data_IF_493658009082
#
_entry.id   IF_493658009082
#
_cell.length_a   1.000
_cell.length_b   1.000
_cell.length_c   1.000
_cell.angle_alpha   90.00
_cell.angle_beta   90.00
_cell.angle_gamma   90.00
#
_symmetry.space_group_name_H-M   'P 1'
#
loop_
_entity.id
_entity.type
_entity.pdbx_description
1 polymer ?
#
# COMPACT_ATOMS: atom_id res chain seq x y z
N UNK A 1 -3.40 16.59 -2.64
CA UNK A 1 -4.52 15.86 -1.89
C UNK A 1 -4.59 16.35 -0.33
N UNK A 2 -5.76 16.07 0.40
CA UNK A 2 -5.78 15.85 1.26
C UNK A 2 -5.66 14.62 2.07
N UNK A 3 -5.07 14.71 2.93
CA UNK A 3 -4.11 13.09 3.26
C UNK A 3 -4.94 12.53 4.88
N UNK A 4 -6.17 11.90 5.11
CA UNK A 4 -7.28 11.79 5.70
C UNK A 4 -6.92 10.37 7.18
N UNK A 5 -6.59 11.11 7.95
CA UNK A 5 -6.40 9.65 9.02
C UNK A 5 -8.19 9.49 9.55
N UNK A 6 -8.03 8.45 9.85
CA UNK A 6 -9.56 8.01 10.76
C UNK A 6 -8.70 7.35 12.38
N UNK A 7 -9.50 7.58 13.00
CA UNK A 7 -9.52 6.58 14.23
C UNK A 7 -10.15 5.74 14.76
N UNK A 8 -9.08 4.17 14.19
CA UNK A 8 -9.51 2.90 14.47
C UNK A 8 -9.85 2.60 15.62
N UNK A 9 -9.15 3.17 16.35
CA UNK A 9 -9.57 2.53 18.13
C UNK A 9 -10.96 2.88 18.29
N UNK A 10 -11.85 4.13 17.82
CA UNK A 10 -13.26 4.28 18.32
C UNK A 10 -14.13 3.18 17.13
N UNK A 11 -13.64 2.47 16.34
CA UNK A 11 -14.86 1.57 15.31
C UNK A 11 -14.51 -0.07 15.78
N UNK A 12 -15.03 -0.43 15.06
CA UNK A 12 -15.42 -1.83 15.44
C UNK A 12 -14.58 -2.86 14.41
N UNK A 13 -13.84 -3.89 14.30
CA UNK A 13 -13.29 -3.98 13.25
C UNK A 13 -14.17 -4.86 12.10
N UNK A 14 -15.58 -4.94 12.18
CA UNK A 14 -16.65 -4.78 11.50
C UNK A 14 -16.71 -3.61 10.12
N UNK A 15 -16.41 -2.22 11.03
CA UNK A 15 -16.70 -1.22 10.40
C UNK A 15 -15.45 -0.68 9.53
N UNK A 16 -14.52 -1.08 9.55
CA UNK A 16 -13.30 -1.11 9.60
C UNK A 16 -13.25 -2.12 7.85
N UNK A 17 -13.80 -3.36 7.89
CA UNK A 17 -13.52 -4.45 6.92
C UNK A 17 -14.69 -3.54 5.89
N UNK A 18 -15.43 -2.96 6.17
CA UNK A 18 -16.57 -2.14 5.31
C UNK A 18 -16.25 -1.24 4.63
N UNK A 19 -15.77 -0.41 5.51
CA UNK A 19 -14.70 0.88 4.94
C UNK A 19 -13.82 0.05 3.72
N UNK A 20 -13.26 -1.06 4.17
CA UNK A 20 -12.48 -1.38 3.15
C UNK A 20 -12.96 -1.73 2.08
N UNK A 21 -14.40 -2.68 2.00
CA UNK A 21 -14.98 -3.25 0.94
C UNK A 21 -15.63 -1.98 0.69
N UNK A 22 -16.17 -1.31 0.72
CA UNK A 22 -16.98 0.06 0.21
C UNK A 22 -15.86 1.13 -0.81
N UNK A 23 -14.80 1.43 0.09
CA UNK A 23 -13.69 2.54 -0.29
C UNK A 23 -12.37 1.45 -1.47
N UNK A 24 -12.41 0.41 -1.55
CA UNK A 24 -11.76 -0.36 -1.94
C UNK A 24 -11.86 -1.13 -2.95
N UNK A 25 -13.12 -2.08 -2.59
CA UNK A 25 -13.57 -3.51 -3.34
C UNK A 25 -14.58 -3.32 -4.31
N UNK A 26 -15.25 -2.25 -3.81
CA UNK A 26 -16.30 -2.09 -5.02
C UNK A 26 -16.16 -0.51 -5.57
N UNK A 27 -15.12 0.22 -5.23
CA UNK A 27 -14.64 1.16 -5.92
C UNK A 27 -13.73 1.24 -6.98
N UNK A 28 -13.93 1.67 -7.89
CA UNK A 28 -12.69 1.30 -9.03
C UNK A 28 -11.65 2.87 -8.49
N UNK A 29 -10.74 2.24 -8.28
CA UNK A 29 -9.41 3.21 -8.27
C UNK A 29 -8.23 2.98 -9.12
N UNK A 30 -8.33 4.25 -10.04
CA UNK A 30 -7.45 5.10 -11.17
C UNK A 30 -6.31 5.72 -10.52
N UNK A 31 -5.31 5.01 -10.69
CA UNK A 31 -4.24 6.02 -10.10
C UNK A 31 -3.58 7.33 -11.79
N UNK A 32 -3.08 8.25 -10.96
CA UNK A 32 -3.13 9.90 -11.29
C UNK A 32 -2.48 9.43 -12.88
N UNK A 33 -1.91 7.70 -13.37
CA UNK A 33 -0.83 7.94 -14.68
C UNK A 33 -2.19 6.60 -15.20
N UNK A 34 -3.42 6.95 -14.88
CA UNK A 34 -4.48 6.06 -15.76
C UNK A 34 -4.57 4.26 -14.93
N UNK A 35 -3.57 3.73 -14.70
CA UNK A 35 -3.52 2.12 -14.12
C UNK A 35 -5.10 1.63 -13.45
N UNK A 36 -5.51 1.29 -13.65
CA UNK A 36 -6.68 0.67 -12.69
C UNK A 36 -6.35 -0.14 -11.99
N UNK A 37 -6.27 -0.37 -10.62
CA UNK A 37 -6.21 -1.15 -9.29
C UNK A 37 -7.03 -1.91 -8.48
N UNK A 38 -6.75 -3.31 -8.90
CA UNK A 38 -7.71 -4.00 -8.31
C UNK A 38 -7.40 -4.46 -6.78
N UNK A 39 -8.64 -4.31 -5.71
CA UNK A 39 -8.55 -4.24 -4.61
C UNK A 39 -9.39 -5.83 -4.23
N UNK A 40 -8.73 -6.72 -3.29
CA UNK A 40 -9.87 -7.70 -2.86
C UNK A 40 -10.00 -7.50 -0.98
N UNK A 41 -10.94 -7.88 -1.12
CA UNK A 41 -11.23 -8.69 0.47
C UNK A 41 -10.26 -9.13 1.36
N UNK A 42 -9.29 -10.20 0.72
CA UNK A 42 -8.40 -11.07 1.20
C UNK A 42 -7.31 -10.24 1.37
N UNK A 43 -7.06 -8.72 1.00
CA UNK A 43 -6.32 -8.11 0.88
C UNK A 43 -5.76 -7.32 2.57
N UNK A 44 -7.14 -6.93 3.20
CA UNK A 44 -7.39 -5.87 4.00
C UNK A 44 -6.72 -6.83 5.36
N UNK A 45 -6.56 -8.60 5.45
CA UNK A 45 -5.72 -9.22 6.43
C UNK A 45 -4.15 -8.89 5.79
N UNK A 46 -4.07 -9.25 4.65
CA UNK A 46 -2.36 -8.78 4.15
C UNK A 46 -1.95 -7.30 4.79
N UNK A 47 -2.85 -6.50 4.54
CA UNK A 47 -2.34 -4.59 4.56
C UNK A 47 -2.42 -4.66 5.85
N UNK A 48 -3.56 -5.13 6.89
CA UNK A 48 -3.73 -4.29 8.11
C UNK A 48 -3.10 -5.25 9.47
N UNK A 49 -3.15 -6.36 9.53
CA UNK A 49 -2.67 -7.31 9.99
C UNK A 49 -0.84 -7.76 10.35
N UNK A 50 -0.17 -7.20 11.15
CA UNK A 50 1.38 -7.56 11.50
C UNK A 50 1.06 -8.76 12.09
N UNK A 51 2.61 -9.25 11.98
CA UNK A 51 3.10 -10.62 12.92
C UNK A 51 3.91 -9.71 14.60
N UNK A 52 2.71 -10.80 15.38
CA UNK A 52 2.66 -9.97 17.03
C UNK A 52 4.26 -10.88 17.06
N UNK A 53 4.67 -11.81 16.63
CA UNK A 53 6.58 -12.19 16.40
C UNK A 53 7.14 -12.49 15.18
N UNK A 54 7.88 -11.67 14.38
CA UNK A 54 8.42 -12.15 13.07
C UNK A 54 9.12 -13.42 13.15
N UNK A 55 9.38 -14.17 14.40
CA UNK A 55 9.64 -15.33 14.25
C UNK A 55 8.87 -16.71 14.07
N UNK A 56 7.68 -16.03 14.93
CA UNK A 56 6.51 -17.07 14.70
C UNK A 56 5.31 -16.94 13.86
N UNK A 57 5.63 -15.81 13.17
CA UNK A 57 4.23 -15.70 11.80
C UNK A 57 3.12 -15.16 12.70
N UNK A 58 3.15 -15.22 13.85
CA UNK A 58 1.50 -14.92 14.23
C UNK A 58 1.29 -13.73 13.48
N UNK A 59 -0.10 -13.79 12.85
CA UNK A 59 -0.80 -12.87 12.34
C UNK A 59 -1.69 -12.28 12.92
N UNK A 60 -1.78 -11.83 14.49
CA UNK A 60 -2.94 -11.96 15.29
C UNK A 60 -2.73 -10.62 15.64
N UNK A 61 -2.01 -9.36 15.23
CA UNK A 61 -1.88 -8.02 15.87
C UNK A 61 -2.73 -6.90 14.71
N UNK A 62 -3.59 -6.90 14.77
CA UNK A 62 -4.83 -5.45 13.50
C UNK A 62 -3.59 -4.24 14.05
N UNK A 63 -2.86 -3.66 12.83
CA UNK A 63 -2.38 -2.97 13.08
C UNK A 63 -3.06 -1.15 13.28
N UNK A 64 -3.55 -0.89 13.72
CA UNK A 64 -4.05 0.88 14.04
C UNK A 64 -3.58 1.93 13.53
N UNK A 65 -1.92 1.83 13.74
CA UNK A 65 -1.24 2.77 12.69
C UNK A 65 -1.83 2.62 11.20
N UNK A 66 -1.72 1.24 10.82
CA UNK A 66 -1.95 1.28 9.55
C UNK A 66 -3.57 1.60 9.29
N UNK A 67 -4.26 0.97 10.01
CA UNK A 67 -5.28 1.31 9.60
C UNK A 67 -5.89 2.82 9.67
N UNK A 68 -5.42 3.96 10.47
CA UNK A 68 -5.76 5.02 10.56
C UNK A 68 -5.43 5.53 9.14
N UNK A 69 -4.67 5.18 8.46
CA UNK A 69 -4.34 5.74 7.28
C UNK A 69 -4.74 5.12 6.12
N UNK A 70 -6.00 4.32 6.27
CA UNK A 70 -7.04 3.45 5.61
C UNK A 70 -6.78 4.07 4.06
N UNK A 71 -6.94 5.92 4.02
CA UNK A 71 -7.16 6.37 2.85
C UNK A 71 -6.34 6.31 2.14
N UNK A 72 -5.38 7.04 2.89
CA UNK A 72 -3.81 7.04 2.16
C UNK A 72 -3.44 6.62 0.90
N UNK A 73 -4.37 5.49 0.72
CA UNK A 73 -3.93 4.32 -0.02
C UNK A 73 -4.38 4.94 -1.42
N UNK A 74 -5.79 5.19 -1.50
CA UNK A 74 -6.49 5.95 -2.48
C UNK A 74 -5.81 7.21 -2.70
N UNK A 75 -5.60 8.17 -2.20
CA UNK A 75 -5.14 9.27 -2.31
C UNK A 75 -3.32 9.28 -2.80
N UNK A 76 -2.54 8.60 -2.20
CA UNK A 76 -1.04 8.38 -2.90
C UNK A 76 -1.57 7.50 -4.30
N UNK A 77 -2.25 7.04 -4.70
CA UNK A 77 -2.30 6.11 -6.02
C UNK A 77 -2.76 7.40 -7.01
N UNK A 78 -3.70 7.94 -6.44
CA UNK A 78 -4.14 9.33 -7.22
C UNK A 78 -3.07 10.62 -7.44
N UNK A 79 -1.98 10.47 -6.36
CA UNK A 79 -1.43 11.50 -6.37
C UNK A 79 -0.23 12.14 -7.67
N UNK A 80 -0.42 12.69 -8.00
CA UNK A 80 0.41 13.26 -9.33
C UNK A 80 2.30 14.03 -9.17
N UNK A 81 2.30 14.23 -7.71
CA UNK A 81 3.23 14.45 -7.18
C UNK A 81 4.02 13.09 -6.37
N UNK A 82 3.63 12.05 -6.52
CA UNK A 82 3.95 10.58 -5.54
C UNK A 82 5.42 10.44 -6.41
N UNK A 83 6.34 9.84 -5.16
CA UNK A 83 7.29 9.65 -6.07
C UNK A 83 7.40 8.16 -6.69
N UNK A 84 7.60 7.57 -7.61
CA UNK A 84 7.26 6.61 -8.23
C UNK A 84 8.45 5.50 -8.49
N UNK A 85 8.50 4.32 -8.12
CA UNK A 85 9.96 3.44 -8.17
C UNK A 85 9.62 2.20 -8.43
N UNK A 86 10.63 1.64 -8.84
CA UNK A 86 10.18 -0.60 -9.07
C UNK A 86 10.55 -0.65 -8.11
N UNK A 87 9.69 -2.17 -7.53
CA UNK A 87 9.33 -2.92 -6.28
C UNK A 87 10.99 -3.85 -6.59
N UNK A 88 11.20 -4.25 -5.23
CA UNK A 88 12.01 -5.14 -5.02
C UNK A 88 11.54 -6.41 -5.26
N UNK A 89 12.35 -7.48 -5.66
CA UNK A 89 11.62 -8.86 -5.58
C UNK A 89 12.32 -9.58 -4.88
N UNK A 90 12.49 -10.25 -3.29
CA UNK A 90 12.97 -10.69 -2.84
C UNK A 90 13.47 -11.86 -3.21
N UNK A 91 12.59 -12.78 -4.28
CA UNK A 91 13.01 -14.66 -4.53
C UNK A 91 13.89 -14.16 -5.55
N UNK A 92 13.83 -12.95 -6.35
CA UNK A 92 14.96 -13.21 -7.75
C UNK A 92 15.94 -12.04 -7.24
N UNK A 93 15.81 -11.74 -6.03
CA UNK A 93 17.07 -10.71 -5.77
C UNK A 93 17.18 -9.83 -6.80
N UNK A 94 16.00 -8.82 -7.44
CA UNK A 94 16.29 -8.29 -8.37
C UNK A 94 15.15 -6.98 -8.74
N UNK A 95 15.17 -5.95 -9.15
CA UNK A 95 13.96 -5.21 -9.75
C UNK A 95 13.06 -5.71 -9.98
N UNK A 96 11.93 -5.47 -10.35
CA UNK A 96 10.68 -5.76 -10.62
C UNK A 96 9.98 -4.96 -11.31
N UNK A 97 10.01 -4.56 -12.60
CA UNK A 97 9.24 -3.94 -13.76
C UNK A 97 7.58 -3.90 -13.65
N UNK A 98 7.50 -5.05 -12.82
CA UNK A 98 5.78 -5.09 -12.67
C UNK A 98 5.35 -4.27 -11.45
N UNK A 99 6.48 -4.54 -10.33
CA UNK A 99 6.17 -3.83 -8.89
C UNK A 99 5.97 -2.02 -9.14
N UNK A 100 5.41 -1.89 -8.69
CA UNK A 100 5.54 0.10 -8.72
C UNK A 100 5.32 -0.01 -7.11
N UNK A 101 6.10 0.64 -6.39
CA UNK A 101 6.33 1.26 -5.41
C UNK A 101 6.31 2.91 -5.21
N UNK A 102 4.61 3.43 -4.60
CA UNK A 102 4.23 4.91 -4.88
C UNK A 102 4.78 5.65 -3.29
N UNK A 103 5.54 6.71 -3.24
CA UNK A 103 6.03 7.53 -2.01
C UNK A 103 5.26 8.65 -2.33
N UNK A 104 4.99 8.50 -0.76
CA UNK A 104 4.00 10.03 0.05
C UNK A 104 4.23 10.12 1.54
N UNK A 105 4.26 11.59 1.56
CA UNK A 105 4.60 11.52 2.89
C UNK A 105 5.67 11.52 3.52
N UNK A 106 6.85 11.34 2.59
CA UNK A 106 7.93 11.36 3.13
C UNK A 106 8.42 9.61 3.76
N UNK A 107 7.34 8.95 4.15
CA UNK A 107 7.63 7.48 4.18
C UNK A 107 6.98 6.72 4.09
N UNK A 108 5.34 6.90 3.72
CA UNK A 108 4.50 5.99 3.49
C UNK A 108 4.58 5.70 2.09
N UNK A 109 3.82 4.69 1.81
CA UNK A 109 4.42 3.45 0.70
C UNK A 109 3.12 2.87 0.67
N UNK A 110 3.00 2.93 -0.96
CA UNK A 110 1.65 1.94 -1.90
C UNK A 110 2.28 0.99 -2.38
N UNK A 111 2.07 -0.18 -2.47
CA UNK A 111 3.08 -1.10 -3.35
C UNK A 111 1.71 -1.89 -3.98
N UNK A 112 1.93 -1.92 -5.75
CA UNK A 112 1.08 -2.66 -6.71
C UNK A 112 1.79 -3.23 -7.62
N UNK A 113 1.09 -4.43 -8.02
CA UNK A 113 1.23 -5.16 -9.23
C UNK A 113 0.82 -5.07 -10.22
N UNK A 114 1.40 -4.56 -11.41
CA UNK A 114 0.76 -4.71 -12.88
C UNK A 114 1.05 -5.94 -13.35
N UNK A 115 0.02 -6.80 -14.26
CA UNK A 115 -0.39 -7.81 -14.50
C UNK A 115 -0.84 -7.33 -16.39
N UNK A 116 -1.10 -5.90 -16.39
CA UNK A 116 -2.10 -6.00 -17.85
C UNK A 116 -1.42 -4.56 -18.21
N UNK A 117 -1.50 -4.15 -19.66
CA UNK A 117 -1.32 -2.51 -19.89
C UNK A 117 -1.76 -1.11 -19.07
N UNK A 118 -2.75 -1.48 -18.33
CA UNK A 118 -3.44 -0.47 -17.79
C UNK A 118 -4.21 -0.85 -16.37
N UNK A 119 -3.87 -2.21 -15.86
CA UNK A 119 -3.95 -2.93 -15.08
C UNK A 119 -2.88 -3.51 -13.82
N UNK A 120 -3.56 -3.25 -12.43
CA UNK A 120 -2.75 -3.49 -11.78
C UNK A 120 -3.51 -4.00 -10.38
N UNK A 121 -2.89 -4.63 -9.28
CA UNK A 121 -3.36 -5.18 -8.08
C UNK A 121 -2.29 -4.71 -7.16
N UNK A 122 -3.37 -4.34 -5.81
CA UNK A 122 -3.05 -3.94 -4.66
C UNK A 122 -1.83 -4.73 -3.98
N UNK A 123 -0.93 -4.39 -3.24
CA UNK A 123 -0.11 -5.29 -2.64
C UNK A 123 -0.25 -5.01 -1.47
N UNK A 124 0.03 -4.04 -0.71
CA UNK A 124 0.42 -3.68 1.03
C UNK A 124 0.86 -2.20 0.67
N UNK A 125 0.45 -1.64 2.03
CA UNK A 125 1.05 -0.13 2.53
C UNK A 125 1.24 -0.43 3.54
N UNK A 126 1.98 0.76 3.73
CA UNK A 126 2.54 1.17 5.31
C UNK A 126 3.61 2.00 5.25
N UNK A 127 3.75 2.47 6.69
CA UNK A 127 5.06 3.73 7.09
C UNK A 127 6.16 3.01 6.88
N UNK A 128 7.18 3.49 6.45
CA UNK A 128 8.71 2.79 6.06
C UNK A 128 9.74 3.67 7.40
N UNK A 129 9.53 3.08 8.91
CA UNK A 129 9.59 3.33 10.09
C UNK A 129 11.66 3.30 10.01
N UNK A 130 12.35 2.51 9.14
CA UNK A 130 13.52 2.02 8.93
C UNK A 130 14.16 3.20 8.09
N UNK A 131 15.23 4.30 8.37
CA UNK A 131 15.55 5.74 7.13
C UNK A 131 16.56 4.90 6.25
N UNK A 132 17.23 3.67 6.91
CA UNK A 132 17.66 3.00 5.84
C UNK A 132 17.28 1.95 4.90
N UNK A 133 16.31 1.46 4.88
CA UNK A 133 15.00 0.74 3.99
C UNK A 133 14.64 2.14 2.98
N UNK A 134 14.59 3.07 3.84
CA UNK A 134 13.82 3.74 3.29
C UNK A 134 14.32 4.62 2.04
N UNK A 135 15.90 5.12 2.69
CA UNK A 135 16.84 5.55 1.48
C UNK A 135 17.50 4.49 0.60
N UNK A 136 17.00 3.13 0.57
CA UNK A 136 16.72 1.95 -0.40
C UNK A 136 16.00 1.81 -1.15
N UNK A 137 14.66 2.49 -0.67
CA UNK A 137 13.45 2.69 -1.52
C UNK A 137 13.69 3.73 -2.63
N UNK A 138 14.38 4.86 -2.07
CA UNK A 138 14.73 6.19 -2.91
C UNK A 138 15.40 5.85 -3.51
N UNK A 139 16.75 5.27 -3.73
CA UNK A 139 17.78 4.64 -4.86
C UNK A 139 17.73 3.45 -5.50
N UNK A 140 16.31 2.98 -5.46
CA UNK A 140 15.34 2.60 -6.41
C UNK A 140 15.37 3.40 -7.72
N UNK A 141 15.64 2.38 -8.97
CA UNK A 141 14.97 2.54 -10.34
C UNK A 141 13.95 3.29 -10.29
N UNK A 142 13.91 4.56 -10.76
CA UNK A 142 12.36 5.20 -11.37
C UNK A 142 11.38 4.20 -12.35
N UNK A 143 9.79 4.58 -11.63
CA UNK A 143 9.32 3.67 -12.68
C UNK A 143 8.84 4.45 -13.53
N UNK A 144 8.96 3.78 -14.95
CA UNK A 144 8.02 4.70 -15.88
C UNK A 144 8.98 5.29 -16.68
N UNK A 145 10.24 5.17 -15.91
CA UNK A 145 11.43 5.78 -17.04
C UNK A 145 12.13 5.45 -18.15
#
# INVERSE_FOLDING_TARGET
MAYKKIKPYEMTEEALREIWRVEYCETDIQTFDGILVQFYSNMFDHCFYESANRFKKDKSILSYNRLEKIYWIKEALRDPDAVLKVGWDAQSKSYNNSRRVTLVKGNYIVVIIIFGSKKARFITAYEVDDEQNLGKILESPDFGK
#
